data_IF_550661656931
#
_entry.id   IF_550661656931
#
_cell.length_a   1.000
_cell.length_b   1.000
_cell.length_c   1.000
_cell.angle_alpha   90.00
_cell.angle_beta   90.00
_cell.angle_gamma   90.00
#
_symmetry.space_group_name_H-M   'P 1'
#
loop_
_entity.id
_entity.type
_entity.pdbx_description
1 polymer ?
#
# COMPACT_ATOMS: atom_id res chain seq x y z
N UNK A 1 -13.03 64.48 -14.17
CA UNK A 1 -13.54 63.35 -13.16
C UNK A 1 -12.36 62.54 -13.57
N UNK A 2 -12.06 61.81 -12.54
CA UNK A 2 -10.88 60.93 -12.40
C UNK A 2 -10.84 59.51 -12.22
N UNK A 3 -10.65 58.82 -13.03
CA UNK A 3 -10.46 57.37 -13.66
C UNK A 3 -9.09 57.08 -12.43
N UNK A 4 -9.34 56.63 -11.53
CA UNK A 4 -8.15 55.35 -11.11
C UNK A 4 -8.44 54.34 -11.10
N UNK A 5 -7.77 53.54 -12.48
CA UNK A 5 -7.34 52.66 -12.65
C UNK A 5 -6.87 51.92 -11.72
N UNK A 6 -7.50 50.55 -10.76
CA UNK A 6 -7.29 49.72 -9.49
C UNK A 6 -6.39 48.74 -10.74
N UNK A 7 -5.23 48.26 -10.70
CA UNK A 7 -4.77 47.03 -11.18
C UNK A 7 -4.97 46.09 -9.92
N UNK A 8 -5.98 45.12 -10.35
CA UNK A 8 -5.59 44.00 -9.11
C UNK A 8 -4.55 43.53 -9.43
N UNK A 9 -3.34 43.79 -8.70
CA UNK A 9 -2.23 41.91 -9.16
C UNK A 9 -3.20 40.67 -8.11
N UNK A 10 -3.61 39.74 -9.38
CA UNK A 10 -4.12 38.80 -8.88
C UNK A 10 -2.53 37.45 -8.47
N UNK A 11 -2.50 37.80 -7.39
CA UNK A 11 -1.12 37.31 -7.42
C UNK A 11 -1.77 35.23 -7.55
N UNK A 12 -1.02 34.46 -8.09
CA UNK A 12 -1.79 33.04 -8.64
C UNK A 12 -0.58 32.10 -7.47
N UNK A 13 -1.26 31.44 -6.70
CA UNK A 13 -0.93 30.84 -5.79
C UNK A 13 -0.39 29.68 -6.58
N UNK A 14 0.56 29.06 -6.57
CA UNK A 14 0.60 27.83 -7.44
C UNK A 14 1.01 27.08 -6.19
N UNK A 15 0.36 26.27 -5.79
CA UNK A 15 0.50 25.07 -4.55
C UNK A 15 0.59 24.06 -5.31
N UNK A 16 2.22 24.44 -5.20
CA UNK A 16 2.80 23.01 -5.87
C UNK A 16 2.60 21.92 -4.49
N UNK A 17 1.53 21.21 -4.85
CA UNK A 17 1.21 19.88 -4.21
C UNK A 17 2.02 19.25 -3.91
N UNK A 18 2.91 18.81 -2.43
CA UNK A 18 4.51 18.33 -2.10
C UNK A 18 4.29 17.32 -2.53
N UNK A 19 5.09 16.88 -3.22
CA UNK A 19 5.71 15.36 -3.89
C UNK A 19 6.14 14.42 -2.68
N UNK A 20 5.15 13.39 -2.67
CA UNK A 20 5.53 12.28 -1.21
C UNK A 20 7.15 12.17 -0.87
N UNK A 21 7.46 12.27 0.37
CA UNK A 21 8.82 12.56 0.61
C UNK A 21 9.04 11.16 2.07
N UNK A 22 9.99 10.52 2.29
CA UNK A 22 10.08 10.24 3.93
C UNK A 22 9.48 10.65 4.85
N UNK A 23 8.66 9.91 5.48
CA UNK A 23 8.45 10.63 6.93
C UNK A 23 9.72 10.46 8.36
N UNK A 24 10.50 9.10 7.56
CA UNK A 24 11.34 8.83 8.89
C UNK A 24 12.69 7.55 8.15
N UNK A 25 12.89 6.92 9.23
CA UNK A 25 13.80 5.61 9.23
C UNK A 25 13.32 5.23 10.72
N UNK A 26 13.17 3.56 11.03
CA UNK A 26 13.28 2.54 11.45
C UNK A 26 14.34 1.87 11.43
N UNK A 27 14.64 1.16 12.98
CA UNK A 27 16.14 0.58 13.10
C UNK A 27 15.86 -1.12 13.36
N UNK A 28 16.04 -2.15 12.17
CA UNK A 28 15.95 -3.40 12.06
C UNK A 28 16.16 -4.06 13.37
N UNK A 29 15.02 -4.83 13.92
CA UNK A 29 15.56 -5.24 15.42
C UNK A 29 15.76 -7.05 14.89
N UNK A 30 16.47 -7.94 15.25
CA UNK A 30 16.63 -9.67 14.95
C UNK A 30 15.12 -10.11 15.82
N UNK A 31 14.35 -11.06 14.37
CA UNK A 31 13.27 -11.59 15.31
C UNK A 31 13.27 -12.76 16.04
N UNK A 32 12.59 -12.71 17.23
CA UNK A 32 12.91 -14.03 17.31
C UNK A 32 12.57 -15.58 16.93
N UNK A 33 13.20 -16.26 17.42
CA UNK A 33 13.49 -17.59 16.69
C UNK A 33 11.90 -17.85 16.57
N UNK A 34 11.29 -18.50 15.69
CA UNK A 34 9.55 -18.78 15.35
C UNK A 34 8.97 -17.75 14.54
N UNK A 35 9.46 -16.68 14.77
CA UNK A 35 8.75 -15.55 14.57
C UNK A 35 9.51 -14.92 12.68
N UNK A 36 8.61 -13.95 11.69
CA UNK A 36 9.09 -13.57 10.92
C UNK A 36 8.55 -14.42 9.77
N UNK A 37 7.41 -15.14 9.30
CA UNK A 37 6.75 -15.29 8.27
C UNK A 37 7.89 -14.68 7.14
N UNK A 38 7.91 -16.02 6.20
CA UNK A 38 8.56 -15.73 4.73
C UNK A 38 7.96 -16.08 3.67
N UNK A 39 6.87 -16.80 3.84
CA UNK A 39 5.90 -16.91 2.92
C UNK A 39 5.42 -16.10 1.98
N UNK A 40 5.19 -16.14 0.73
CA UNK A 40 5.00 -15.36 -0.81
C UNK A 40 6.26 -13.96 -0.59
N UNK A 41 7.37 -14.54 -0.09
CA UNK A 41 9.04 -14.26 -0.59
C UNK A 41 8.98 -12.76 0.64
N UNK A 42 8.01 -12.87 1.80
CA UNK A 42 8.26 -11.79 2.64
C UNK A 42 9.82 -11.97 3.40
N UNK A 43 10.08 -10.68 3.60
CA UNK A 43 11.31 -10.35 3.89
C UNK A 43 11.43 -10.56 5.20
N UNK A 44 12.86 -10.23 6.38
CA UNK A 44 12.72 -10.44 7.52
C UNK A 44 14.24 -9.24 7.78
N UNK A 45 13.12 -8.03 8.65
CA UNK A 45 14.28 -7.09 9.01
C UNK A 45 15.62 -7.40 9.46
N UNK A 46 16.61 -6.88 9.34
CA UNK A 46 18.27 -7.43 9.57
C UNK A 46 18.48 -6.68 10.78
N UNK A 47 18.85 -7.18 11.77
CA UNK A 47 19.43 -6.40 12.84
C UNK A 47 20.58 -5.48 12.64
N UNK A 48 20.42 -3.74 12.70
CA UNK A 48 20.89 -2.65 12.82
C UNK A 48 20.77 -1.51 11.36
N UNK A 49 19.72 -3.05 10.74
CA UNK A 49 19.48 -2.30 8.98
C UNK A 49 18.71 -0.91 9.24
N UNK A 50 18.89 0.27 8.81
CA UNK A 50 17.78 1.44 8.59
C UNK A 50 16.60 0.80 7.91
N UNK A 51 15.48 0.76 7.83
CA UNK A 51 14.56 0.98 6.85
C UNK A 51 13.48 2.09 6.86
N UNK A 52 13.24 3.00 5.35
CA UNK A 52 12.48 4.09 5.09
C UNK A 52 11.47 3.85 5.68
N UNK A 53 10.59 4.73 6.12
CA UNK A 53 9.40 5.04 6.79
C UNK A 53 8.52 6.03 5.61
N UNK A 54 7.41 5.78 5.28
CA UNK A 54 6.14 7.00 4.65
C UNK A 54 4.90 6.94 5.25
N UNK A 55 4.39 8.17 5.43
CA UNK A 55 3.23 8.82 5.69
C UNK A 55 2.34 8.90 4.36
N UNK A 56 2.63 8.89 3.40
CA UNK A 56 2.17 9.03 2.37
C UNK A 56 2.42 8.28 0.63
N UNK A 57 1.91 8.47 0.08
CA UNK A 57 1.79 7.77 -1.64
C UNK A 57 1.87 8.48 -2.04
N UNK A 58 2.27 8.14 -3.63
CA UNK A 58 2.13 8.86 -4.70
C UNK A 58 0.89 9.40 -4.98
N UNK A 59 0.59 10.49 -5.77
CA UNK A 59 -0.61 10.98 -6.06
C UNK A 59 -1.56 9.94 -6.48
N UNK A 60 -2.87 9.75 -6.49
CA UNK A 60 -3.81 9.10 -6.81
C UNK A 60 -4.55 9.09 -8.74
N UNK A 61 -4.78 9.26 -9.38
CA UNK A 61 -5.01 9.55 -10.30
C UNK A 61 -6.17 8.35 -11.20
N UNK A 62 -6.31 8.67 -12.50
CA UNK A 62 -7.34 7.56 -13.49
C UNK A 62 -6.28 6.41 -13.74
N UNK A 63 -5.24 6.77 -13.42
CA UNK A 63 -3.85 5.62 -13.60
C UNK A 63 -3.68 5.36 -12.82
N UNK A 64 -3.43 5.41 -11.40
CA UNK A 64 -2.50 5.28 -10.48
C UNK A 64 -1.52 4.14 -10.45
N UNK A 65 -0.29 4.68 -10.74
CA UNK A 65 0.98 3.37 -11.09
C UNK A 65 1.33 2.55 -9.47
N UNK A 66 1.24 1.60 -9.31
CA UNK A 66 2.06 0.91 -8.11
C UNK A 66 2.44 -0.46 -8.63
N UNK A 67 3.20 -1.12 -7.28
CA UNK A 67 3.48 -2.63 -7.60
C UNK A 67 2.65 -3.23 -6.66
N UNK A 68 2.10 -4.38 -7.17
CA UNK A 68 1.34 -5.41 -6.91
C UNK A 68 2.28 -6.26 -5.98
N UNK A 69 1.88 -6.54 -5.10
CA UNK A 69 2.86 -8.18 -4.28
C UNK A 69 1.71 -9.05 -4.04
N UNK A 70 1.88 -10.15 -3.67
CA UNK A 70 1.28 -11.20 -3.21
C UNK A 70 1.14 -11.30 -1.44
N UNK A 71 0.03 -11.18 -0.87
CA UNK A 71 -0.17 -11.65 0.47
C UNK A 71 -1.63 -12.29 0.86
N UNK A 72 -1.77 -13.14 1.94
CA UNK A 72 -2.31 -14.18 2.53
C UNK A 72 -3.38 -13.61 3.81
N UNK A 73 -4.18 -13.36 3.01
CA UNK A 73 -5.25 -12.36 4.70
C UNK A 73 -5.69 -13.61 5.29
N UNK A 74 -5.74 -14.53 5.20
CA UNK A 74 -6.05 -15.97 6.16
C UNK A 74 -5.55 -15.80 7.25
N UNK A 75 -6.27 -16.57 7.94
CA UNK A 75 -5.17 -16.74 9.41
C UNK A 75 -4.53 -17.51 9.37
N UNK A 76 -3.07 -17.50 10.17
CA UNK A 76 -1.97 -17.86 10.25
C UNK A 76 -1.52 -17.64 8.48
N UNK A 77 -1.87 -17.19 7.85
CA UNK A 77 -1.00 -16.29 6.70
C UNK A 77 0.13 -15.35 6.97
N UNK A 78 0.78 -14.72 6.10
CA UNK A 78 1.46 -14.08 5.60
C UNK A 78 1.02 -12.54 6.64
N UNK A 79 -0.16 -11.96 6.04
CA UNK A 79 -0.96 -11.05 6.27
C UNK A 79 -1.18 -10.94 7.99
N UNK A 80 -0.38 -11.84 8.65
CA UNK A 80 -0.67 -11.74 10.25
C UNK A 80 -2.07 -11.51 10.87
N UNK A 81 -2.34 -10.20 11.44
CA UNK A 81 -3.77 -10.36 12.29
C UNK A 81 -4.62 -10.08 10.95
N UNK A 82 -6.06 -9.89 11.59
CA UNK A 82 -6.84 -9.51 11.37
C UNK A 82 -6.79 -8.31 10.37
N UNK A 83 -7.45 -8.32 9.11
CA UNK A 83 -7.57 -6.84 8.92
C UNK A 83 -8.58 -5.66 9.27
N UNK A 84 -7.52 -5.16 9.07
CA UNK A 84 -8.40 -3.31 9.85
C UNK A 84 -9.36 -2.75 9.77
N UNK A 85 -10.24 -2.65 8.40
CA UNK A 85 -11.04 -2.52 7.36
C UNK A 85 -12.56 -3.02 8.41
N UNK A 86 -12.28 -4.51 8.81
CA UNK A 86 -13.33 -4.94 9.44
C UNK A 86 -13.11 -5.90 10.17
N UNK A 87 -11.67 -5.95 10.37
CA UNK A 87 -11.47 -6.93 12.02
C UNK A 87 -11.80 -8.48 11.20
N UNK A 88 -11.44 -9.01 10.53
CA UNK A 88 -12.32 -10.56 9.79
C UNK A 88 -10.51 -10.86 8.69
N UNK A 89 -10.45 -12.23 8.98
CA UNK A 89 -9.73 -12.78 7.98
C UNK A 89 -10.40 -12.82 6.76
N UNK A 90 -9.91 -12.78 5.20
CA UNK A 90 -10.35 -13.29 4.30
C UNK A 90 -9.45 -14.55 3.15
N UNK A 91 -10.92 -15.18 2.76
CA UNK A 91 -9.90 -16.22 2.49
C UNK A 91 -8.87 -15.88 0.84
N UNK A 92 -8.01 -16.97 0.46
CA UNK A 92 -7.00 -16.55 -0.36
C UNK A 92 -7.79 -16.52 -1.58
N UNK A 93 -9.36 -17.29 -2.22
CA UNK A 93 -10.18 -17.20 -3.38
C UNK A 93 -11.01 -15.64 -2.77
N UNK A 94 -10.90 -14.85 -2.36
CA UNK A 94 -11.82 -13.69 -2.22
C UNK A 94 -10.31 -12.41 -2.50
N UNK A 95 -10.92 -11.75 -4.11
CA UNK A 95 -10.71 -10.54 -4.37
C UNK A 95 -10.25 -9.77 -3.83
N UNK A 96 -9.41 -9.63 -2.23
CA UNK A 96 -9.25 -8.15 -1.62
C UNK A 96 -7.46 -7.86 -1.52
N UNK A 97 -7.15 -6.23 -1.13
CA UNK A 97 -6.31 -5.74 -1.55
C UNK A 97 -5.87 -5.06 0.63
N UNK A 98 -4.58 -5.06 0.19
CA UNK A 98 -4.52 -4.29 1.69
C UNK A 98 -3.15 -2.83 0.91
N UNK A 99 -4.05 -1.82 1.01
CA UNK A 99 -2.82 -0.38 0.00
C UNK A 99 -2.04 -0.06 1.61
N UNK A 100 -0.98 0.82 0.79
CA UNK A 100 -0.31 1.39 1.72
C UNK A 100 -0.30 2.60 2.08
N UNK A 101 -0.17 2.69 3.58
CA UNK A 101 -0.73 4.06 4.10
C UNK A 101 -1.66 5.32 3.83
N UNK A 102 -0.44 5.62 2.28
CA UNK A 102 -0.63 7.32 2.16
C UNK A 102 -2.22 6.88 0.77
N UNK A 103 -2.52 5.83 0.45
CA UNK A 103 -3.33 5.35 -0.45
C UNK A 103 -4.55 4.73 0.24
N UNK A 104 -4.37 4.35 1.52
CA UNK A 104 -5.27 4.09 2.85
C UNK A 104 -5.96 4.86 2.90
N UNK A 105 -4.85 5.67 3.61
CA UNK A 105 -5.76 7.25 4.07
C UNK A 105 -6.47 6.99 5.24
N UNK A 106 -5.73 6.54 6.22
CA UNK A 106 -6.80 6.37 7.61
C UNK A 106 -8.34 5.79 7.34
N UNK A 107 -8.19 4.34 6.44
CA UNK A 107 -9.24 3.93 5.89
C UNK A 107 -10.61 4.65 5.17
N UNK A 108 -10.54 5.59 4.59
CA UNK A 108 -11.21 6.47 3.66
C UNK A 108 -11.33 5.38 2.32
N UNK A 109 -11.07 4.52 2.15
CA UNK A 109 -11.53 3.44 1.38
C UNK A 109 -11.65 1.73 1.70
N UNK A 110 -11.85 1.93 2.57
CA UNK A 110 -12.11 0.76 3.14
C UNK A 110 -13.63 0.11 2.88
N UNK A 111 -13.44 -1.24 2.37
CA UNK A 111 -14.51 -1.84 2.21
C UNK A 111 -14.91 -1.61 1.10
N UNK A 112 -14.25 -0.54 0.29
CA UNK A 112 -15.06 0.18 -1.36
C UNK A 112 -13.95 -0.65 -2.35
N UNK A 113 -14.27 -0.95 -3.31
CA UNK A 113 -13.86 -1.75 -4.43
C UNK A 113 -12.49 -0.76 -5.08
N UNK A 114 -11.46 -1.04 -5.60
CA UNK A 114 -10.20 -0.47 -6.29
C UNK A 114 -10.64 -1.47 -8.26
N UNK A 115 -10.37 -1.17 -9.23
CA UNK A 115 -10.29 -1.60 -10.34
C UNK A 115 -8.78 -1.71 -10.48
N UNK A 116 -8.42 -2.82 -10.73
CA UNK A 116 -6.88 -2.99 -10.56
C UNK A 116 -6.21 -3.60 -12.15
N UNK A 117 -5.35 -3.38 -12.88
CA UNK A 117 -4.97 -3.50 -14.05
C UNK A 117 -3.63 -3.82 -14.26
N UNK A 118 -3.32 -5.27 -14.93
CA UNK A 118 -2.36 -5.95 -15.60
C UNK A 118 -2.05 -6.56 -16.36
N UNK A 119 -1.37 -6.84 -17.33
CA UNK A 119 -1.26 -8.01 -18.23
C UNK A 119 -2.16 -8.44 -19.44
N UNK A 120 -2.86 -6.63 -19.69
CA UNK A 120 -4.55 -6.55 -20.72
C UNK A 120 -5.63 -6.77 -19.77
N UNK A 121 -5.48 -6.97 -18.76
CA UNK A 121 -6.88 -7.44 -17.80
C UNK A 121 -6.99 -6.79 -16.68
N UNK A 122 -8.16 -6.87 -16.44
CA UNK A 122 -8.55 -5.89 -14.87
C UNK A 122 -9.46 -6.74 -13.98
N UNK A 123 -9.17 -6.66 -12.95
CA UNK A 123 -10.33 -7.31 -11.82
C UNK A 123 -10.47 -5.90 -10.53
N UNK A 124 -11.57 -5.80 -10.31
CA UNK A 124 -11.99 -5.28 -9.12
C UNK A 124 -11.71 -6.41 -7.45
N UNK A 125 -11.02 -5.59 -6.70
CA UNK A 125 -10.54 -5.99 -5.53
C UNK A 125 -11.30 -4.77 -4.46
N UNK A 126 -11.84 -5.69 -3.03
CA UNK A 126 -11.97 -4.83 -2.30
C UNK A 126 -10.72 -4.40 -1.20
N UNK A 127 -10.59 -3.57 -0.81
CA UNK A 127 -9.97 -2.83 0.39
C UNK A 127 -9.77 -3.62 1.54
N UNK A 128 -9.64 -4.26 2.34
CA UNK A 128 -9.51 -4.67 3.44
C UNK A 128 -8.62 -4.33 4.54
N UNK A 129 -7.65 -4.33 4.04
CA UNK A 129 -6.17 -3.73 4.47
C UNK A 129 -5.31 -2.22 4.38
N UNK A 130 -4.35 -2.11 5.44
CA UNK A 130 -3.60 -1.19 5.25
C UNK A 130 -2.16 -1.87 5.35
N UNK A 131 -1.48 -1.72 4.41
CA UNK A 131 -0.06 -2.13 3.76
C UNK A 131 0.85 -0.99 4.84
N UNK A 132 1.38 -1.28 6.05
CA UNK A 132 1.87 0.08 7.06
C UNK A 132 3.07 0.29 6.15
N UNK A 133 3.42 1.38 5.91
CA UNK A 133 4.04 2.07 5.35
C UNK A 133 4.96 3.09 6.39
N UNK A 134 4.42 3.02 8.03
CA UNK A 134 4.63 3.74 8.80
C UNK A 134 5.84 2.83 9.78
N UNK A 135 5.69 2.11 10.24
CA UNK A 135 5.98 1.12 11.03
C UNK A 135 6.66 -0.69 10.65
N UNK A 136 7.27 -1.07 11.29
CA UNK A 136 7.92 -2.39 11.07
C UNK A 136 8.83 -3.06 11.69
N UNK A 137 9.14 -4.02 11.50
CA UNK A 137 10.64 -4.29 12.14
C UNK A 137 9.97 -5.16 14.02
N UNK A 138 9.26 -4.76 14.29
CA UNK A 138 8.75 -5.07 15.63
C UNK A 138 7.62 -6.52 15.92
N UNK A 139 7.14 -6.71 16.97
CA UNK A 139 6.13 -8.35 17.12
C UNK A 139 5.07 -8.04 16.42
N UNK A 140 4.66 -6.83 15.90
CA UNK A 140 2.85 -6.18 15.77
C UNK A 140 2.94 -6.69 14.21
N UNK A 141 4.09 -6.47 13.19
CA UNK A 141 4.57 -6.55 11.98
C UNK A 141 5.10 -7.92 11.86
N UNK A 142 5.23 -8.99 12.93
CA UNK A 142 6.03 -10.08 12.40
C UNK A 142 7.64 -10.03 12.40
N UNK A 143 8.55 -8.32 12.50
CA UNK A 143 9.61 -8.71 12.42
C UNK A 143 9.73 -8.58 10.67
N UNK A 144 8.77 -8.28 9.88
CA UNK A 144 8.77 -7.89 8.56
C UNK A 144 9.14 -6.22 8.63
N UNK A 145 9.64 -6.10 6.68
CA UNK A 145 9.97 -4.37 7.13
C UNK A 145 8.88 -3.77 6.92
N UNK A 146 8.70 -2.04 6.98
CA UNK A 146 7.79 -1.44 6.53
C UNK A 146 7.65 -1.92 4.58
N UNK A 147 6.15 -1.53 4.74
CA UNK A 147 5.62 -1.40 3.38
C UNK A 147 5.97 -0.43 2.90
N UNK A 148 6.62 -0.30 1.55
CA UNK A 148 6.96 0.60 0.64
C UNK A 148 5.29 1.36 0.07
N UNK A 149 5.68 2.51 -0.35
CA UNK A 149 4.41 3.67 -0.19
C UNK A 149 3.52 3.34 -1.61
N UNK A 150 3.86 2.34 -2.12
CA UNK A 150 3.12 2.55 -3.52
C UNK A 150 2.86 1.26 -4.29
N UNK A 151 2.60 0.10 -2.82
CA UNK A 151 2.18 -0.70 -2.75
C UNK A 151 0.76 -1.39 -2.99
N UNK A 152 -0.05 -2.06 -3.81
CA UNK A 152 -1.33 -2.79 -3.50
C UNK A 152 -0.69 -4.37 -3.06
N UNK A 153 -0.73 -4.96 -2.09
CA UNK A 153 -1.00 -5.63 -1.54
C UNK A 153 -2.22 -6.83 -1.96
N UNK A 154 -2.00 -8.20 -2.45
CA UNK A 154 -3.34 -8.63 -2.69
C UNK A 154 -3.41 -10.13 -2.58
N UNK A 155 -4.40 -10.50 -2.64
CA UNK A 155 -4.98 -12.03 -2.20
C UNK A 155 -4.50 -12.69 -4.12
N UNK A 156 -4.29 -13.92 -3.87
CA UNK A 156 -4.04 -14.82 -4.73
C UNK A 156 -5.16 -14.83 -5.40
N UNK A 157 -6.49 -14.50 -5.24
CA UNK A 157 -7.48 -14.66 -6.08
C UNK A 157 -7.58 -13.15 -7.54
N UNK A 158 -6.69 -12.45 -6.73
CA UNK A 158 -6.13 -10.81 -7.33
C UNK A 158 -5.37 -10.92 -8.85
N UNK A 159 -4.10 -12.22 -8.23
CA UNK A 159 -3.12 -12.57 -9.06
C UNK A 159 -3.80 -13.25 -10.57
N UNK A 160 -4.81 -14.31 -9.84
CA UNK A 160 -5.03 -15.26 -10.74
C UNK A 160 -5.72 -14.53 -11.53
N UNK A 161 -6.96 -13.61 -11.26
CA UNK A 161 -7.86 -13.01 -12.27
C UNK A 161 -6.85 -12.29 -13.29
N UNK A 162 -5.44 -11.36 -12.96
CA UNK A 162 -4.97 -10.94 -13.88
C UNK A 162 -4.15 -11.70 -14.49
N UNK A 163 -4.17 -13.14 -14.22
CA UNK A 163 -3.49 -13.49 -14.96
C UNK A 163 -1.69 -13.62 -15.30
N UNK A 164 -1.41 -13.59 -13.44
CA UNK A 164 0.10 -13.23 -13.35
C UNK A 164 0.16 -14.23 -12.70
N UNK A 165 1.90 -14.62 -13.12
CA UNK A 165 2.80 -15.91 -12.32
C UNK A 165 2.83 -15.26 -10.85
N UNK A 166 2.72 -15.77 -9.54
CA UNK A 166 2.75 -15.92 -8.27
C UNK A 166 4.50 -15.68 -8.11
N UNK A 167 5.06 -16.95 -8.95
CA UNK A 167 6.28 -16.68 -8.28
C UNK A 167 7.13 -15.57 -8.58
N UNK A 168 6.64 -14.28 -9.21
CA UNK A 168 7.74 -13.26 -9.71
C UNK A 168 7.75 -12.47 -8.25
N UNK A 169 6.71 -12.43 -7.57
CA UNK A 169 6.83 -11.97 -5.98
C UNK A 169 6.29 -10.01 -6.66
N UNK A 170 6.65 -9.39 -7.45
CA UNK A 170 6.31 -8.19 -7.47
C UNK A 170 5.66 -7.68 -8.56
N UNK A 171 4.93 -7.40 -9.41
CA UNK A 171 4.54 -7.03 -10.63
C UNK A 171 4.27 -5.36 -10.63
N UNK A 172 4.44 -4.48 -11.60
CA UNK A 172 3.99 -3.57 -11.72
C UNK A 172 2.62 -3.49 -12.57
N UNK A 173 1.87 -2.37 -12.02
CA UNK A 173 -0.11 -2.16 -12.64
C UNK A 173 -0.07 -0.92 -12.47
N UNK A 174 -1.55 -0.78 -12.74
CA UNK A 174 -2.10 0.67 -12.34
C UNK A 174 -3.47 0.40 -11.62
N UNK A 175 -4.36 0.80 -10.87
CA UNK A 175 -5.14 1.12 -10.53
C UNK A 175 -5.78 2.28 -9.90
N UNK A 176 -7.50 2.31 -10.26
CA UNK A 176 -8.47 3.28 -10.01
C UNK A 176 -9.58 3.11 -8.63
N UNK A 177 -9.98 4.15 -8.31
CA UNK A 177 -11.32 3.95 -7.63
C UNK A 177 -12.40 3.45 -8.15
N UNK A 178 -12.73 2.42 -7.71
CA UNK A 178 -14.13 1.77 -9.12
C UNK A 178 -15.48 2.36 -8.25
#
# INVERSE_FOLDING_TARGET
MNYRLAAAFFVLFILHAQACSPSGKIRGRKAPPGECNQENGSDCCKKGKFYTTYKCSPPVSDNTKATLTLNSFEKNGDGGGPSECDNQYHDDDTPVVALSTGWYKGGSRCLNKITISANGRSVDAMVVDECDSTMGCDNEHDYQPPCSNNIVDASKAVWEALGLDQNVGEVDITWTDA
#
